data_IF_005895052690
#
_entry.id   IF_005895052690
#
_cell.length_a   1.000
_cell.length_b   1.000
_cell.length_c   1.000
_cell.angle_alpha   90.00
_cell.angle_beta   90.00
_cell.angle_gamma   90.00
#
_symmetry.space_group_name_H-M   'P 1'
#
loop_
_entity.id
_entity.type
_entity.pdbx_description
1 polymer ?
#
# COMPACT_ATOMS: atom_id res chain seq x y z
N UNK A 1 14.71 12.07 4.94
CA UNK A 1 14.54 13.67 5.49
C UNK A 1 14.92 15.13 4.49
N UNK A 2 16.68 15.65 4.46
CA UNK A 2 17.25 16.29 4.15
C UNK A 2 17.01 16.37 2.38
N UNK A 3 17.55 15.30 1.93
CA UNK A 3 16.70 15.34 0.30
C UNK A 3 15.23 15.90 0.10
N UNK A 4 14.22 15.64 1.01
CA UNK A 4 13.04 16.29 0.67
C UNK A 4 12.81 17.69 0.91
N UNK A 5 13.46 18.04 2.01
CA UNK A 5 13.89 19.32 2.64
C UNK A 5 14.60 20.37 1.36
N UNK A 6 15.83 19.66 0.72
CA UNK A 6 16.21 20.28 -0.31
C UNK A 6 15.92 20.02 -1.55
N UNK A 7 14.90 19.18 -2.19
CA UNK A 7 13.43 19.21 -2.93
C UNK A 7 12.43 20.48 -3.00
N UNK A 8 11.84 20.79 -1.65
CA UNK A 8 11.03 21.71 -1.32
C UNK A 8 11.42 23.08 -1.46
N UNK A 9 12.83 23.40 -1.00
CA UNK A 9 13.41 24.58 -1.39
C UNK A 9 14.07 24.94 -2.74
N UNK A 10 14.13 23.87 -3.46
CA UNK A 10 14.23 24.10 -4.90
C UNK A 10 13.09 24.36 -5.92
N UNK A 11 11.84 23.67 -4.97
CA UNK A 11 10.49 23.60 -5.64
C UNK A 11 9.10 23.82 -4.52
N UNK A 12 9.20 25.15 -4.32
CA UNK A 12 8.47 25.59 -3.28
C UNK A 12 7.13 25.80 -3.18
N UNK A 13 6.69 25.61 -4.59
CA UNK A 13 5.66 25.86 -5.16
C UNK A 13 5.36 24.98 -6.51
N UNK A 14 4.17 24.12 -6.61
CA UNK A 14 3.34 23.72 -7.65
C UNK A 14 2.97 24.20 -8.80
N UNK A 15 2.79 23.80 -10.08
CA UNK A 15 2.05 24.16 -10.62
C UNK A 15 0.87 25.41 -10.87
N UNK A 16 0.30 24.43 -9.92
CA UNK A 16 -0.99 25.26 -9.51
C UNK A 16 -0.82 26.68 -8.47
N UNK A 17 0.00 26.63 -8.27
CA UNK A 17 0.52 28.12 -7.71
C UNK A 17 0.54 27.41 -5.70
N UNK A 18 -0.09 26.59 -5.18
CA UNK A 18 0.12 25.84 -3.97
C UNK A 18 1.81 25.60 -3.20
N UNK A 19 1.53 25.35 -2.08
CA UNK A 19 2.92 25.20 -1.39
C UNK A 19 2.90 23.42 -1.76
N UNK A 20 4.09 23.35 -1.95
CA UNK A 20 4.97 21.61 -2.34
C UNK A 20 4.84 21.37 -0.76
N UNK A 21 4.50 20.13 -0.05
CA UNK A 21 4.90 19.69 1.10
C UNK A 21 6.16 18.27 0.64
N UNK A 22 7.11 17.56 1.48
CA UNK A 22 7.19 16.31 1.28
C UNK A 22 6.31 15.49 1.46
N UNK A 23 5.55 15.10 2.70
CA UNK A 23 4.40 14.22 3.00
C UNK A 23 2.96 15.00 3.17
N UNK A 24 1.74 14.61 2.22
CA UNK A 24 0.62 14.65 2.84
C UNK A 24 -0.55 13.62 2.99
N UNK A 25 -0.33 13.67 4.46
CA UNK A 25 -0.96 12.52 5.26
C UNK A 25 -2.63 12.48 5.46
N UNK A 26 -3.44 11.41 5.79
CA UNK A 26 -4.76 11.20 6.09
C UNK A 26 -5.06 10.36 6.97
N UNK A 27 -6.54 9.77 7.20
CA UNK A 27 -6.73 9.39 8.69
C UNK A 27 -8.03 8.27 8.17
N UNK A 28 -8.48 8.70 6.95
CA UNK A 28 -9.40 7.73 7.14
C UNK A 28 -9.61 5.89 6.30
N UNK A 29 -8.18 5.61 6.68
CA UNK A 29 -7.49 4.26 6.57
C UNK A 29 -7.27 3.77 7.90
N UNK A 30 -6.99 4.59 9.38
CA UNK A 30 -6.51 4.34 10.28
C UNK A 30 -7.61 3.75 11.19
N UNK A 31 -7.19 2.05 11.17
CA UNK A 31 -7.59 1.54 12.07
C UNK A 31 -7.49 1.56 13.97
N UNK A 32 -6.83 0.16 13.96
CA UNK A 32 -5.97 0.16 15.52
C UNK A 32 -5.11 1.08 15.74
N UNK A 33 -3.96 1.75 14.49
CA UNK A 33 -3.20 2.41 14.68
C UNK A 33 -2.73 3.38 13.39
N UNK A 34 -2.65 4.77 13.46
CA UNK A 34 -1.94 5.50 12.50
C UNK A 34 -1.97 4.98 10.92
N UNK A 35 -2.64 5.06 10.19
CA UNK A 35 -2.03 4.08 8.95
C UNK A 35 -0.72 4.22 8.06
N UNK A 36 -0.79 5.71 8.27
CA UNK A 36 0.19 6.42 7.12
C UNK A 36 1.65 6.11 8.27
N UNK A 37 2.09 5.84 9.08
CA UNK A 37 3.23 5.84 10.24
C UNK A 37 3.03 4.27 10.26
N UNK A 38 1.99 3.24 10.16
CA UNK A 38 1.93 1.59 9.96
C UNK A 38 2.30 1.10 8.50
N UNK A 39 1.77 1.83 7.79
CA UNK A 39 2.69 1.11 6.41
C UNK A 39 3.93 1.74 6.19
N UNK A 40 4.70 2.52 7.02
CA UNK A 40 6.08 2.54 7.09
C UNK A 40 7.09 1.65 7.71
N UNK A 41 6.40 0.56 8.34
CA UNK A 41 7.00 -0.28 8.94
C UNK A 41 7.47 -1.53 7.59
N UNK A 42 6.61 -1.75 6.77
CA UNK A 42 7.14 -2.24 5.60
C UNK A 42 7.80 -2.22 5.07
N UNK A 43 9.09 -1.03 5.30
CA UNK A 43 10.10 -0.25 4.63
C UNK A 43 10.82 -0.80 5.34
N UNK A 44 11.10 -1.00 6.82
CA UNK A 44 11.78 -1.36 7.68
C UNK A 44 11.80 -2.40 8.92
N UNK A 45 11.83 -3.63 7.95
CA UNK A 45 11.65 -4.82 7.83
C UNK A 45 10.52 -5.56 8.61
N UNK A 46 9.54 -4.67 8.96
CA UNK A 46 8.56 -5.45 9.80
C UNK A 46 7.10 -5.42 9.13
N UNK A 47 5.73 -6.09 9.05
CA UNK A 47 4.85 -5.80 9.03
C UNK A 47 3.39 -5.26 9.35
N UNK A 48 3.04 -4.95 8.91
CA UNK A 48 1.62 -5.05 9.92
C UNK A 48 0.28 -6.07 9.73
N UNK A 49 1.27 -6.93 10.01
CA UNK A 49 1.48 -8.20 10.49
C UNK A 49 -0.64 -8.65 10.82
N UNK A 50 -0.97 -9.64 10.60
CA UNK A 50 -2.52 -10.12 11.42
C UNK A 50 -2.62 -10.55 12.58
N UNK A 51 -1.41 -9.72 13.37
CA UNK A 51 -0.81 -10.27 14.75
C UNK A 51 -1.67 -9.21 16.00
N UNK A 52 -2.09 -8.14 15.52
CA UNK A 52 -2.49 -7.19 16.28
C UNK A 52 -1.66 -6.33 16.48
N UNK A 53 -1.32 -5.90 17.70
CA UNK A 53 -0.20 -4.45 18.18
C UNK A 53 1.06 -5.16 17.80
N UNK A 54 1.16 -5.99 17.17
CA UNK A 54 2.91 -6.68 16.77
C UNK A 54 2.98 -6.55 15.41
N UNK A 55 4.23 -5.75 15.56
CA UNK A 55 4.74 -5.98 13.89
C UNK A 55 5.69 -6.98 13.80
N UNK A 56 5.68 -7.86 13.02
CA UNK A 56 6.45 -9.24 12.81
C UNK A 56 7.46 -8.37 11.74
N UNK A 57 8.68 -9.30 11.21
CA UNK A 57 9.31 -9.68 10.11
C UNK A 57 8.75 -10.42 9.24
N UNK A 58 9.66 -11.18 8.08
CA UNK A 58 8.74 -11.84 7.14
C UNK A 58 8.71 -12.74 7.81
N UNK A 59 9.35 -13.97 8.39
CA UNK A 59 8.92 -15.50 9.18
C UNK A 59 8.56 -15.03 10.32
N UNK A 60 8.04 -14.20 10.60
CA UNK A 60 7.30 -13.61 12.34
C UNK A 60 7.99 -14.38 13.38
N UNK A 61 9.91 -14.67 13.32
CA UNK A 61 10.86 -14.65 14.21
C UNK A 61 11.37 -13.74 15.39
N UNK A 62 10.85 -12.67 14.32
CA UNK A 62 11.20 -11.12 15.50
C UNK A 62 10.02 -10.61 15.01
N UNK A 63 10.06 -9.32 16.34
CA UNK A 63 8.51 -8.62 16.07
C UNK A 63 8.81 -7.32 17.06
N UNK A 64 8.13 -6.43 16.67
CA UNK A 64 8.17 -4.95 17.58
C UNK A 64 6.75 -5.18 17.57
N UNK A 65 6.75 -4.40 19.55
CA UNK A 65 5.45 -3.76 20.32
C UNK A 65 5.20 -2.34 19.80
N UNK A 66 4.00 -2.23 19.57
CA UNK A 66 3.47 -0.78 19.22
C UNK A 66 3.91 0.09 19.99
N UNK A 67 3.80 -0.37 21.33
CA UNK A 67 3.99 0.86 22.38
C UNK A 67 6.16 0.84 23.11
N UNK A 68 6.62 -0.07 22.03
CA UNK A 68 8.04 0.32 22.50
C UNK A 68 8.57 1.34 21.53
N UNK A 69 9.19 2.23 22.67
CA UNK A 69 10.14 3.27 22.43
C UNK A 69 11.12 3.34 21.57
N UNK A 70 11.61 2.34 21.44
CA UNK A 70 12.49 1.65 20.55
C UNK A 70 12.20 0.81 19.07
N UNK A 71 10.99 0.78 19.10
CA UNK A 71 10.16 -0.06 18.20
C UNK A 71 9.93 0.76 17.01
N UNK A 72 9.49 -0.01 15.87
CA UNK A 72 9.60 1.08 14.69
C UNK A 72 8.21 1.80 14.31
N UNK A 73 7.48 1.52 15.01
CA UNK A 73 5.98 2.14 14.80
C UNK A 73 6.88 3.87 15.54
N UNK A 74 6.93 3.67 16.86
CA UNK A 74 7.59 5.25 17.21
C UNK A 74 8.79 6.01 16.81
N UNK A 75 9.18 5.09 15.87
CA UNK A 75 10.32 5.68 14.62
C UNK A 75 9.47 6.40 13.60
N UNK A 76 8.66 5.71 13.56
CA UNK A 76 7.81 6.31 11.97
C UNK A 76 7.09 7.43 12.61
N UNK A 77 6.42 7.35 13.66
CA UNK A 77 5.50 8.94 14.04
C UNK A 77 6.99 9.84 14.31
N UNK A 78 7.90 9.79 15.14
CA UNK A 78 8.40 10.33 15.15
C UNK A 78 9.66 11.58 14.41
N UNK A 79 9.62 10.28 13.05
CA UNK A 79 9.88 10.71 11.37
C UNK A 79 8.99 11.58 11.42
N UNK A 80 7.36 11.73 11.11
CA UNK A 80 6.88 12.51 10.90
C UNK A 80 6.59 13.88 11.76
N UNK A 81 7.06 13.55 12.99
CA UNK A 81 7.40 14.62 13.68
C UNK A 81 8.18 15.76 13.35
N UNK A 82 9.57 15.06 13.29
CA UNK A 82 10.37 15.86 12.52
C UNK A 82 10.50 16.16 11.33
N UNK A 83 9.98 15.65 10.16
CA UNK A 83 9.28 16.32 9.40
C UNK A 83 8.43 17.33 9.57
N UNK A 84 7.53 17.33 10.35
CA UNK A 84 6.56 18.36 10.43
C UNK A 84 7.50 19.41 11.48
N UNK A 85 8.87 19.56 12.10
CA UNK A 85 8.93 20.78 12.44
C UNK A 85 9.94 21.26 11.33
N UNK A 86 10.05 19.94 10.40
CA UNK A 86 11.08 20.78 9.24
C UNK A 86 9.83 21.76 8.32
N UNK A 87 8.96 21.70 8.65
CA UNK A 87 7.48 21.92 7.26
C UNK A 87 7.61 21.75 6.16
N UNK A 88 7.53 20.14 6.21
CA UNK A 88 7.87 19.13 5.25
C UNK A 88 6.24 18.37 5.16
N UNK A 89 5.80 18.74 6.42
CA UNK A 89 4.10 17.48 6.53
C UNK A 89 3.07 18.69 6.03
N UNK A 90 1.98 18.78 5.36
CA UNK A 90 0.75 19.34 4.89
C UNK A 90 -0.17 19.39 5.64
N UNK A 91 -0.21 20.33 6.37
CA UNK A 91 -1.17 20.75 7.97
C UNK A 91 -2.43 20.52 7.89
N UNK A 92 -2.92 20.06 6.37
CA UNK A 92 -4.40 19.56 6.67
C UNK A 92 -4.21 18.60 6.63
N UNK A 93 -3.40 17.46 7.17
CA UNK A 93 -3.02 15.58 7.09
C UNK A 93 -4.24 14.83 8.21
N UNK A 94 -4.45 15.84 9.46
CA UNK A 94 -5.44 15.14 10.29
C UNK A 94 -6.51 15.44 9.85
N UNK A 95 -6.96 16.12 9.17
CA UNK A 95 -8.30 16.96 8.81
C UNK A 95 -8.85 16.23 7.24
N UNK A 96 -7.90 16.29 6.30
CA UNK A 96 -8.60 15.46 5.18
C UNK A 96 -8.66 14.66 5.01
N UNK A 97 -9.72 14.20 3.74
CA UNK A 97 -9.99 12.96 2.95
C UNK A 97 -9.13 12.68 2.18
N UNK A 98 -8.62 11.19 2.32
CA UNK A 98 -8.38 10.41 1.26
C UNK A 98 -8.05 11.22 -0.06
N UNK A 99 -9.35 11.07 -0.83
CA UNK A 99 -9.01 11.72 -2.06
C UNK A 99 -8.77 13.24 -1.79
N UNK A 100 -9.13 14.37 -1.06
CA UNK A 100 -8.56 15.27 -0.98
C UNK A 100 -6.87 15.31 -0.76
N UNK A 101 -6.27 14.03 -0.06
CA UNK A 101 -4.79 14.36 -0.27
C UNK A 101 -4.18 13.29 -1.41
N UNK A 102 -4.87 12.43 -2.49
CA UNK A 102 -4.90 12.07 -3.96
C UNK A 102 -5.01 13.15 -4.96
N UNK A 103 -6.27 13.94 -4.59
CA UNK A 103 -5.66 15.44 -5.96
C UNK A 103 -4.28 16.32 -5.39
N UNK A 104 -4.04 16.41 -3.90
CA UNK A 104 -2.75 16.97 -3.91
C UNK A 104 -1.81 16.34 -4.41
N UNK A 105 -1.68 15.17 -4.81
CA UNK A 105 -0.42 14.36 -5.50
C UNK A 105 -0.55 14.54 -6.90
N UNK A 106 -1.84 14.56 -7.26
CA UNK A 106 -1.63 14.80 -8.70
C UNK A 106 -1.99 16.20 -9.37
N UNK A 107 -1.72 17.09 -8.16
CA UNK A 107 -1.24 18.26 -8.91
C UNK A 107 0.22 18.68 -8.13
N UNK A 108 0.96 17.87 -8.30
CA UNK A 108 2.17 18.16 -7.61
C UNK A 108 2.34 19.11 -6.32
N UNK A 109 1.46 18.20 -5.35
CA UNK A 109 2.18 19.66 -4.53
C UNK A 109 2.38 18.53 -2.88
N UNK A 110 3.00 17.27 -3.18
CA UNK A 110 3.75 15.82 -2.46
C UNK A 110 4.54 15.60 -3.11
N UNK A 111 5.72 15.71 -2.11
CA UNK A 111 7.10 15.16 -2.93
C UNK A 111 7.47 13.28 -2.86
N UNK A 112 6.89 12.73 -1.43
CA UNK A 112 6.57 11.38 -1.15
C UNK A 112 5.83 10.91 -1.05
N UNK A 113 5.32 9.48 -1.71
CA UNK A 113 4.46 8.97 -1.28
C UNK A 113 4.79 7.31 -1.20
N UNK A 114 4.33 6.62 -0.11
CA UNK A 114 3.99 5.37 0.32
C UNK A 114 3.83 4.42 -0.68
N UNK A 115 2.70 4.72 -1.65
CA UNK A 115 1.86 3.78 -2.71
C UNK A 115 2.24 4.35 -4.21
N UNK A 116 3.19 3.49 -4.84
CA UNK A 116 3.50 3.96 -5.89
C UNK A 116 2.33 3.79 -7.30
N UNK A 117 0.95 3.34 -7.42
CA UNK A 117 -0.28 3.66 -7.51
C UNK A 117 -0.39 5.07 -7.64
N UNK A 118 -0.59 4.97 -6.56
CA UNK A 118 -0.95 6.98 -5.90
C UNK A 118 -0.46 7.84 -6.69
N UNK A 119 0.90 7.62 -6.09
CA UNK A 119 2.05 8.51 -7.34
C UNK A 119 1.56 8.28 -8.88
N UNK A 120 2.10 7.09 -9.32
CA UNK A 120 2.35 6.99 -10.82
C UNK A 120 1.32 7.18 -11.53
N UNK A 121 -0.11 6.59 -11.25
CA UNK A 121 -1.52 6.83 -11.82
C UNK A 121 -2.02 8.25 -11.79
N UNK A 122 -1.63 9.24 -10.77
CA UNK A 122 -2.06 10.50 -10.88
C UNK A 122 -1.04 11.75 -11.12
N UNK A 123 0.00 11.51 -10.96
CA UNK A 123 1.02 12.14 -11.13
C UNK A 123 1.76 12.25 -12.68
N UNK A 124 2.18 11.05 -12.88
CA UNK A 124 2.82 11.05 -13.93
C UNK A 124 2.28 10.89 -15.38
N UNK A 125 2.00 12.27 -15.81
CA UNK A 125 1.25 12.12 -16.93
C UNK A 125 1.98 11.91 -17.87
N UNK A 126 2.03 11.70 -19.35
CA UNK A 126 2.36 11.58 -20.74
C UNK A 126 3.28 13.08 -20.46
N UNK A 127 3.10 13.87 -20.44
CA UNK A 127 3.85 15.00 -20.70
C UNK A 127 4.79 15.16 -19.80
N UNK A 128 4.61 15.06 -18.58
CA UNK A 128 5.55 15.08 -17.32
C UNK A 128 6.71 13.94 -17.37
N UNK A 129 6.32 13.16 -17.50
CA UNK A 129 7.42 11.89 -17.55
C UNK A 129 7.89 12.16 -19.01
N UNK A 130 7.54 12.49 -20.06
CA UNK A 130 8.89 12.99 -21.34
C UNK A 130 9.90 13.90 -21.27
N UNK A 131 9.28 14.67 -20.20
CA UNK A 131 9.99 16.10 -19.56
C UNK A 131 11.14 15.39 -18.72
N UNK A 132 10.84 14.03 -17.92
CA UNK A 132 11.80 13.79 -16.92
C UNK A 132 11.58 14.08 -15.45
N UNK A 133 10.16 14.74 -15.50
CA UNK A 133 9.61 15.46 -14.03
C UNK A 133 8.42 14.27 -13.79
N UNK A 134 8.51 13.56 -12.99
CA UNK A 134 7.62 12.46 -12.48
C UNK A 134 7.97 11.71 -11.20
N UNK A 135 7.00 10.85 -10.34
CA UNK A 135 7.78 10.24 -9.07
C UNK A 135 8.26 8.61 -9.84
N UNK A 136 9.54 8.37 -8.70
CA UNK A 136 10.37 7.30 -9.22
C UNK A 136 10.66 6.97 -7.73
N UNK A 137 10.60 5.22 -7.85
CA UNK A 137 11.01 4.72 -6.50
C UNK A 137 12.30 5.40 -5.87
N UNK A 138 12.73 5.58 -5.15
CA UNK A 138 14.14 5.50 -4.61
C UNK A 138 14.53 4.88 -2.99
N UNK A 139 15.77 4.16 -3.59
CA UNK A 139 15.81 3.22 -2.17
C UNK A 139 16.15 3.88 -0.93
N UNK A 140 16.29 3.71 0.10
CA UNK A 140 16.60 4.28 1.62
C UNK A 140 18.20 3.06 1.32
N UNK A 141 18.92 3.45 2.03
CA UNK A 141 20.33 2.50 2.08
C UNK A 141 20.09 1.71 3.26
N UNK A 142 19.21 1.76 4.61
CA UNK A 142 19.31 1.08 5.41
C UNK A 142 17.69 0.28 5.60
N UNK A 143 17.12 0.17 4.63
CA UNK A 143 15.65 -0.12 4.33
C UNK A 143 15.90 -1.39 4.36
N UNK A 144 14.73 -1.96 4.81
CA UNK A 144 14.26 -3.65 4.58
C UNK A 144 13.04 -3.57 4.34
N UNK A 145 12.76 -3.99 2.67
CA UNK A 145 11.47 -4.11 2.28
C UNK A 145 11.07 -5.45 2.37
N UNK A 146 9.75 -5.61 3.62
CA UNK A 146 9.02 -6.59 3.79
C UNK A 146 8.37 -6.61 3.10
N UNK A 147 7.70 -8.05 2.02
CA UNK A 147 7.11 -8.03 1.17
C UNK A 147 5.97 -9.50 1.09
N UNK A 148 4.93 -9.29 0.77
CA UNK A 148 3.90 -10.45 0.74
C UNK A 148 4.39 -11.61 -0.09
N UNK A 149 4.91 -12.42 0.30
CA UNK A 149 5.63 -13.63 -0.81
C UNK A 149 3.97 -14.20 -1.24
N UNK A 150 3.95 -15.42 -2.40
CA UNK A 150 2.64 -16.15 -3.04
C UNK A 150 2.37 -16.89 -1.85
N UNK A 151 0.84 -16.86 -1.34
CA UNK A 151 0.44 -17.75 -0.31
C UNK A 151 -0.59 -18.94 -0.96
N UNK A 152 -0.19 -20.04 -1.34
CA UNK A 152 -1.07 -21.28 -1.39
C UNK A 152 -2.35 -21.10 -0.70
N UNK A 153 -2.53 -20.88 0.27
CA UNK A 153 -3.83 -20.69 1.17
C UNK A 153 -4.63 -19.70 1.12
N UNK A 154 -4.47 -18.84 -0.04
CA UNK A 154 -5.27 -17.58 0.12
C UNK A 154 -5.13 -16.29 0.94
N UNK A 155 -5.48 -15.42 0.97
CA UNK A 155 -5.66 -14.09 1.82
C UNK A 155 -6.81 -14.51 2.99
N UNK A 156 -6.34 -14.00 3.93
CA UNK A 156 -6.85 -13.89 5.37
C UNK A 156 -7.84 -13.06 5.76
N UNK A 157 -7.94 -11.60 4.83
CA UNK A 157 -7.88 -10.33 5.75
C UNK A 157 -9.62 -10.31 4.41
N UNK A 158 -9.97 -11.20 3.29
CA UNK A 158 -10.93 -10.65 2.60
C UNK A 158 -11.77 -12.15 1.95
N UNK A 159 -13.12 -11.72 2.33
CA UNK A 159 -13.87 -13.16 2.13
C UNK A 159 -14.95 -12.64 1.57
N UNK A 160 -15.88 -13.09 0.55
CA UNK A 160 -17.20 -12.85 -0.06
C UNK A 160 -17.91 -13.73 0.76
N UNK A 161 -19.01 -12.85 1.33
CA UNK A 161 -19.82 -13.79 1.92
C UNK A 161 -21.02 -13.38 1.33
N UNK A 162 -22.41 -14.42 1.42
CA UNK A 162 -23.71 -14.70 1.05
C UNK A 162 -24.64 -14.39 2.18
N UNK A 163 -25.02 -13.52 2.19
CA UNK A 163 -26.28 -13.04 2.94
C UNK A 163 -27.61 -14.05 3.42
N UNK A 164 -27.68 -14.69 4.42
CA UNK A 164 -28.83 -15.69 4.50
C UNK A 164 -30.17 -15.22 3.68
N UNK A 165 -30.32 -14.09 3.08
CA UNK A 165 -32.02 -13.70 2.71
C UNK A 165 -31.33 -13.56 1.51
N UNK A 166 -30.72 -14.16 0.94
CA UNK A 166 -30.35 -14.35 -0.92
C UNK A 166 -31.51 -14.57 -1.28
N UNK A 167 -31.93 -14.08 -2.55
CA UNK A 167 -33.24 -14.43 -3.18
C UNK A 167 -32.41 -15.75 -4.10
N UNK A 168 -31.96 -14.96 -4.52
CA UNK A 168 -31.23 -15.85 -5.89
C UNK A 168 -29.84 -16.13 -5.97
N UNK A 169 -29.44 -17.35 -5.15
CA UNK A 169 -27.82 -17.60 -4.56
C UNK A 169 -27.19 -18.20 -5.86
N UNK A 170 -28.12 -19.53 -6.48
CA UNK A 170 -27.40 -19.93 -7.92
C UNK A 170 -26.69 -18.79 -8.66
N UNK A 171 -27.95 -17.33 -8.94
CA UNK A 171 -27.86 -16.37 -9.93
C UNK A 171 -25.97 -15.77 -9.17
N UNK A 172 -25.92 -15.81 -8.22
CA UNK A 172 -24.63 -15.01 -7.21
C UNK A 172 -23.47 -15.86 -7.64
N UNK A 173 -23.60 -17.04 -7.62
CA UNK A 173 -22.33 -18.10 -7.70
C UNK A 173 -21.92 -18.35 -9.02
N UNK A 174 -23.09 -18.00 -10.27
CA UNK A 174 -22.77 -18.17 -11.74
C UNK A 174 -21.90 -16.39 -11.78
N UNK A 175 -22.49 -15.41 -11.23
CA UNK A 175 -21.69 -14.34 -10.78
C UNK A 175 -20.42 -14.93 -10.37
N UNK A 176 -19.99 -15.55 -9.39
CA UNK A 176 -18.51 -15.37 -8.79
C UNK A 176 -17.77 -16.60 -9.84
N UNK A 177 -18.42 -17.11 -10.44
CA UNK A 177 -17.71 -18.23 -10.97
C UNK A 177 -17.21 -17.44 -12.57
N UNK A 178 -17.91 -16.35 -12.90
CA UNK A 178 -17.09 -15.53 -13.95
C UNK A 178 -16.48 -14.72 -13.58
N UNK A 179 -16.82 -13.89 -12.14
CA UNK A 179 -15.65 -13.20 -11.65
C UNK A 179 -13.91 -13.42 -11.37
N UNK A 180 -14.49 -15.15 -11.40
CA UNK A 180 -13.27 -15.41 -10.99
C UNK A 180 -12.15 -16.37 -12.40
N UNK A 181 -13.00 -15.67 -13.43
CA UNK A 181 -12.49 -15.91 -15.03
C UNK A 181 -11.28 -15.52 -15.13
N UNK A 182 -10.50 -15.78 -16.39
CA UNK A 182 -8.89 -15.14 -17.23
C UNK A 182 -10.20 -13.89 -17.78
N UNK A 183 -11.08 -14.01 -18.01
CA UNK A 183 -12.04 -13.09 -19.06
C UNK A 183 -12.60 -11.77 -17.98
N UNK A 184 -12.68 -11.80 -16.83
CA UNK A 184 -13.15 -10.88 -15.76
C UNK A 184 -11.71 -10.23 -15.34
N UNK A 185 -10.67 -11.07 -14.80
CA UNK A 185 -9.38 -10.99 -14.51
C UNK A 185 -8.83 -9.68 -15.72
N UNK A 186 -9.10 -10.41 -16.95
CA UNK A 186 -8.45 -8.87 -18.33
C UNK A 186 -9.68 -7.89 -18.21
N UNK A 187 -10.50 -8.09 -18.13
CA UNK A 187 -11.63 -6.97 -17.84
C UNK A 187 -11.14 -6.13 -16.90
N UNK A 188 -10.69 -6.32 -15.95
CA UNK A 188 -10.76 -5.25 -14.37
C UNK A 188 -9.06 -4.61 -14.24
N UNK A 189 -8.01 -5.96 -14.69
CA UNK A 189 -6.81 -5.44 -14.86
C UNK A 189 -6.41 -4.91 -16.33
N UNK A 190 -6.93 -5.58 -17.18
CA UNK A 190 -6.26 -5.03 -18.93
C UNK A 190 -7.33 -3.86 -18.69
N UNK A 191 -8.76 -3.73 -18.82
CA UNK A 191 -9.61 -2.83 -19.60
C UNK A 191 -10.15 -3.86 -20.62
N UNK A 192 -10.74 -2.68 -21.68
CA UNK A 192 -11.85 -3.82 -22.44
C UNK A 192 -10.63 -4.00 -23.61
N UNK A 193 -10.32 -5.11 -24.08
CA UNK A 193 -9.88 -5.73 -25.12
C UNK A 193 -10.43 -4.78 -26.48
N UNK A 194 -9.03 -4.45 -27.51
CA UNK A 194 -9.74 -3.61 -28.59
C UNK A 194 -9.64 -2.15 -28.55
N UNK A 195 -10.05 -1.76 -27.29
CA UNK A 195 -9.99 -0.10 -26.40
C UNK A 195 -8.42 -0.11 -25.95
N UNK A 196 -8.62 -0.69 -24.37
CA UNK A 196 -7.26 -0.81 -23.92
C UNK A 196 -6.01 -1.35 -24.28
N UNK A 197 -6.67 -2.38 -24.41
CA UNK A 197 -5.26 -3.32 -25.41
C UNK A 197 -5.67 -4.11 -26.45
N UNK A 198 -4.90 -5.00 -26.71
CA UNK A 198 -4.99 -5.54 -27.86
C UNK A 198 -4.12 -7.15 -28.60
N UNK A 199 -4.55 -8.18 -28.48
CA UNK A 199 -3.56 -9.22 -28.64
C UNK A 199 -2.33 -8.98 -29.76
N UNK A 200 -1.29 -9.29 -29.50
CA UNK A 200 0.02 -9.19 -30.73
C UNK A 200 0.71 -10.20 -30.40
N UNK A 201 1.09 -11.18 -31.48
CA UNK A 201 1.67 -12.25 -31.43
C UNK A 201 1.08 -13.14 -29.90
N UNK A 202 -0.16 -13.31 -29.65
CA UNK A 202 -0.49 -13.82 -28.30
C UNK A 202 -0.35 -13.84 -26.77
N UNK A 203 -0.01 -12.14 -27.23
CA UNK A 203 0.25 -11.53 -25.89
C UNK A 203 -0.31 -9.84 -25.83
N UNK A 204 -0.44 -9.85 -24.88
CA UNK A 204 -1.60 -8.61 -24.34
C UNK A 204 -0.21 -6.86 -24.68
N UNK A 205 -0.68 -6.16 -25.35
CA UNK A 205 0.07 -5.04 -25.49
C UNK A 205 -0.83 -3.82 -25.56
N UNK A 206 -0.61 -3.13 -24.93
CA UNK A 206 -1.68 -1.69 -24.49
C UNK A 206 -1.77 -1.15 -25.97
N UNK A 207 -3.15 -0.48 -26.54
CA UNK A 207 -3.25 0.44 -27.49
C UNK A 207 -2.58 1.79 -26.93
N UNK A 208 -2.19 3.24 -27.73
CA UNK A 208 -2.46 3.89 -27.44
C UNK A 208 -3.32 5.37 -26.72
N UNK A 209 -4.20 4.70 -26.78
CA UNK A 209 -5.23 4.81 -25.23
C UNK A 209 -5.46 4.27 -23.90
N UNK A 210 -5.48 2.82 -24.30
CA UNK A 210 -4.93 2.38 -22.71
C UNK A 210 -3.65 2.60 -22.24
N UNK A 211 -2.67 3.29 -23.17
CA UNK A 211 -1.53 3.81 -21.92
C UNK A 211 -2.09 5.30 -21.42
N UNK A 212 -2.92 5.91 -21.78
CA UNK A 212 -2.87 7.04 -21.05
C UNK A 212 -4.07 7.35 -20.43
N UNK A 213 -5.30 6.33 -20.54
CA UNK A 213 -6.62 6.44 -20.27
C UNK A 213 -6.98 7.01 -18.75
N UNK A 214 -6.33 5.89 -18.18
CA UNK A 214 -6.56 6.29 -16.45
C UNK A 214 -5.58 7.37 -15.85
N UNK A 215 -4.32 7.71 -16.55
CA UNK A 215 -3.86 8.51 -15.77
C UNK A 215 -4.76 10.55 -15.98
N UNK A 216 -5.10 10.24 -17.08
CA UNK A 216 -6.02 11.48 -17.67
C UNK A 216 -7.54 11.54 -17.37
N UNK A 217 -7.86 10.13 -16.93
CA UNK A 217 -9.58 9.72 -17.41
C UNK A 217 -9.88 9.98 -18.17
N UNK A 218 -9.50 9.17 -19.45
CA UNK A 218 -9.83 9.83 -20.75
C UNK A 218 -11.49 9.15 -21.09
N UNK A 219 -12.00 10.30 -21.69
CA UNK A 219 -13.81 9.82 -22.59
C UNK A 219 -13.25 8.42 -22.73
N UNK A 220 -14.40 7.51 -22.88
CA UNK A 220 -14.96 6.44 -23.25
C UNK A 220 -15.44 6.55 -24.07
N UNK A 221 -15.21 5.88 -25.76
CA UNK A 221 -16.10 5.89 -26.91
C UNK A 221 -17.85 5.37 -26.38
N UNK A 222 -18.95 5.75 -27.30
CA UNK A 222 -20.25 5.49 -26.59
C UNK A 222 -20.49 4.01 -26.86
N UNK A 223 -19.58 2.92 -28.26
CA UNK A 223 -19.74 1.84 -28.47
C UNK A 223 -19.39 1.13 -27.66
N UNK A 224 -18.57 1.51 -26.17
CA UNK A 224 -18.34 0.52 -24.94
C UNK A 224 -18.89 1.78 -23.47
N UNK A 225 -20.01 2.44 -23.62
CA UNK A 225 -20.66 2.56 -22.82
C UNK A 225 -20.37 4.04 -22.30
N UNK A 226 -19.68 4.86 -22.81
CA UNK A 226 -19.44 5.96 -22.52
C UNK A 226 -18.92 6.54 -21.03
N UNK A 227 -18.96 7.87 -21.02
CA UNK A 227 -18.47 8.34 -19.58
C UNK A 227 -16.85 8.76 -20.00
N UNK A 228 -16.28 8.26 -18.48
CA UNK A 228 -14.54 7.87 -18.33
C UNK A 228 -14.30 6.73 -18.38
N UNK A 229 -12.87 6.90 -18.28
CA UNK A 229 -12.08 5.18 -18.06
C UNK A 229 -12.04 5.05 -16.47
N UNK A 230 -11.98 5.81 -15.31
CA UNK A 230 -12.03 5.43 -14.38
C UNK A 230 -13.70 5.32 -13.83
N UNK A 231 -14.55 5.86 -14.50
CA UNK A 231 -15.77 5.16 -14.08
C UNK A 231 -16.06 3.72 -14.40
N UNK A 232 -15.53 2.60 -15.25
CA UNK A 232 -15.58 1.75 -15.48
C UNK A 232 -14.70 0.68 -14.65
N UNK A 233 -13.98 1.48 -13.56
CA UNK A 233 -13.32 0.49 -12.46
C UNK A 233 -14.02 -0.31 -11.98
N UNK A 234 -13.81 -1.53 -11.70
CA UNK A 234 -13.92 -2.36 -10.49
C UNK A 234 -14.20 -1.63 -9.04
N UNK A 235 -15.74 -1.67 -8.83
CA UNK A 235 -15.76 -0.90 -7.38
C UNK A 235 -15.52 -1.99 -6.62
N UNK A 236 -15.28 -3.34 -6.34
CA UNK A 236 -15.51 -4.09 -5.68
C UNK A 236 -13.53 -4.37 -4.89
N UNK A 237 -12.79 -3.51 -5.66
CA UNK A 237 -11.66 -3.62 -5.33
C UNK A 237 -10.84 -4.00 -4.83
N UNK A 238 -11.32 -5.54 -5.80
CA UNK A 238 -10.95 -6.86 -5.36
C UNK A 238 -11.14 -7.80 -6.31
N UNK A 239 -9.98 -8.83 -6.20
CA UNK A 239 -10.15 -9.87 -7.17
C UNK A 239 -10.52 -11.40 -6.68
N UNK A 240 -10.65 -12.48 -7.21
CA UNK A 240 -10.69 -14.29 -6.50
C UNK A 240 -9.43 -14.54 -7.02
N UNK A 241 -9.39 -14.71 -8.28
CA UNK A 241 -7.80 -15.14 -9.24
C UNK A 241 -6.81 -13.55 -8.20
N UNK A 242 -5.60 -14.03 -7.99
CA UNK A 242 -4.70 -12.91 -7.78
C UNK A 242 -4.19 -11.95 -8.90
N UNK A 243 -4.56 -11.01 -8.59
CA UNK A 243 -4.05 -9.87 -9.98
C UNK A 243 -2.74 -10.03 -10.42
N UNK A 244 -1.56 -10.73 -9.89
CA UNK A 244 -0.50 -11.05 -10.07
C UNK A 244 -0.34 -12.45 -10.70
N UNK A 245 -1.44 -13.21 -10.78
CA UNK A 245 -1.46 -14.31 -11.36
C UNK A 245 -0.88 -14.09 -12.63
N UNK A 246 -1.09 -15.54 -13.35
CA UNK A 246 -0.86 -15.59 -14.47
C UNK A 246 -2.17 -15.86 -15.58
N UNK A 247 -2.38 -14.89 -16.65
CA UNK A 247 -3.38 -15.29 -17.54
C UNK A 247 -3.10 -16.66 -18.27
N UNK A 248 -3.91 -17.92 -17.97
CA UNK A 248 -3.59 -19.05 -18.84
C UNK A 248 -3.34 -19.12 -20.05
N UNK A 249 -4.06 -18.12 -20.84
CA UNK A 249 -4.21 -17.57 -21.98
C UNK A 249 -2.81 -17.02 -23.11
N UNK A 250 -2.35 -16.32 -22.32
CA UNK A 250 -1.02 -15.18 -23.08
C UNK A 250 -0.08 -15.72 -22.13
N UNK A 251 -0.19 -16.13 -21.24
CA UNK A 251 1.35 -16.63 -20.19
C UNK A 251 1.85 -15.58 -19.46
N UNK A 252 0.88 -14.18 -19.69
CA UNK A 252 1.29 -12.72 -19.10
C UNK A 252 0.64 -12.66 -17.67
N UNK A 253 0.88 -11.86 -16.86
CA UNK A 253 0.13 -11.15 -15.57
C UNK A 253 -0.82 -10.64 -15.53
N UNK A 254 -2.02 -11.17 -15.00
CA UNK A 254 -2.89 -10.13 -15.55
C UNK A 254 -2.77 -8.83 -15.29
N UNK A 255 -2.40 -7.78 -14.08
CA UNK A 255 -1.87 -6.22 -14.13
C UNK A 255 -0.96 -5.94 -15.37
N UNK A 256 -1.80 -5.55 -16.11
CA UNK A 256 -1.01 -4.80 -17.45
C UNK A 256 0.08 -3.88 -16.99
N UNK A 257 0.41 -3.60 -15.81
CA UNK A 257 1.88 -3.01 -15.43
C UNK A 257 2.87 -3.56 -15.78
N UNK A 258 2.50 -5.04 -15.67
CA UNK A 258 3.59 -5.97 -15.21
C UNK A 258 3.65 -6.80 -16.44
N UNK A 259 3.09 -6.36 -17.65
CA UNK A 259 3.12 -6.66 -19.10
C UNK A 259 4.59 -6.89 -19.80
N UNK A 260 5.37 -8.41 -20.64
CA UNK A 260 6.07 -7.75 -21.11
C UNK A 260 6.60 -6.85 -21.76
N UNK A 261 5.49 -6.35 -22.37
CA UNK A 261 4.82 -5.50 -23.87
C UNK A 261 5.20 -4.00 -22.93
N UNK A 262 4.34 -3.92 -21.68
CA UNK A 262 4.71 -3.13 -20.88
C UNK A 262 5.65 -2.58 -20.22
N UNK A 263 6.66 -3.10 -19.90
CA UNK A 263 7.95 -2.99 -18.87
C UNK A 263 9.16 -2.64 -19.84
N UNK A 264 8.92 -3.62 -21.23
CA UNK A 264 9.60 -3.20 -22.27
C UNK A 264 9.81 -2.53 -23.30
N UNK A 265 8.76 -1.92 -23.70
CA UNK A 265 8.43 -0.83 -24.75
C UNK A 265 7.45 0.43 -24.26
N UNK A 266 6.97 0.68 -22.97
CA UNK A 266 6.25 1.70 -22.58
C UNK A 266 7.95 2.39 -21.41
N UNK A 267 8.96 2.87 -21.60
CA UNK A 267 9.80 3.31 -20.98
C UNK A 267 9.53 5.23 -21.50
N UNK A 268 10.22 5.87 -20.40
CA UNK A 268 9.66 6.71 -20.15
C UNK A 268 11.60 7.44 -19.66
N UNK A 269 11.34 8.78 -19.77
CA UNK A 269 12.79 9.58 -19.76
C UNK A 269 13.34 9.32 -17.57
N UNK A 270 12.11 9.44 -16.47
CA UNK A 270 11.83 8.95 -15.46
C UNK A 270 12.19 7.57 -15.40
N UNK A 271 12.11 6.65 -16.38
CA UNK A 271 12.45 5.28 -15.70
C UNK A 271 14.38 5.49 -16.53
N UNK A 272 14.06 5.87 -17.85
CA UNK A 272 15.83 5.62 -17.89
C UNK A 272 16.68 6.30 -16.85
N UNK A 273 16.28 7.61 -16.26
CA UNK A 273 17.51 8.55 -15.59
C UNK A 273 17.43 7.29 -14.13
N UNK A 274 16.32 6.72 -13.65
CA UNK A 274 16.05 5.68 -12.71
C UNK A 274 17.33 4.09 -13.14
N UNK A 275 17.25 3.69 -14.13
CA UNK A 275 18.37 2.68 -14.70
C UNK A 275 19.51 3.29 -15.16
N UNK A 276 20.13 4.65 -15.78
CA UNK A 276 21.29 5.15 -15.11
C UNK A 276 21.70 5.66 -13.95
N UNK A 277 20.71 5.85 -13.23
CA UNK A 277 21.40 5.53 -11.91
C UNK A 277 21.63 4.18 -10.62
N UNK A 278 20.81 3.76 -11.30
CA UNK A 278 20.72 2.45 -10.04
C UNK A 278 21.02 1.04 -10.89
N UNK A 279 21.06 1.24 -12.31
CA UNK A 279 21.95 0.01 -12.86
C UNK A 279 20.97 -1.53 -13.18
N UNK A 280 19.28 -1.39 -13.36
CA UNK A 280 18.58 -2.01 -13.42
C UNK A 280 17.46 -1.84 -13.90
N UNK A 281 16.45 -2.52 -14.77
CA UNK A 281 15.59 -2.07 -15.27
C UNK A 281 14.42 -1.67 -14.44
N UNK A 282 14.13 -2.45 -13.45
CA UNK A 282 12.63 -2.53 -12.26
C UNK A 282 13.57 -1.97 -10.64
N UNK A 283 12.54 -1.58 -9.90
CA UNK A 283 13.03 -1.29 -8.69
C UNK A 283 12.51 -2.43 -7.73
N UNK A 284 12.24 -3.34 -8.37
CA UNK A 284 11.92 -5.11 -7.11
C UNK A 284 13.46 -5.46 -7.74
N UNK A 285 14.20 -5.39 -8.74
CA UNK A 285 15.13 -5.99 -9.07
C UNK A 285 16.93 -5.40 -8.75
N UNK A 286 16.26 -4.22 -8.17
CA UNK A 286 17.59 -3.38 -7.26
C UNK A 286 17.42 -3.80 -5.78
N UNK A 287 16.16 -4.17 -5.44
CA UNK A 287 16.10 -4.54 -4.36
C UNK A 287 16.66 -5.99 -3.84
N UNK A 288 16.16 -7.21 -4.69
CA UNK A 288 16.18 -8.11 -4.87
C UNK A 288 18.40 -8.53 -4.48
N UNK A 289 18.70 -7.69 -5.99
CA UNK A 289 19.96 -7.86 -5.77
C UNK A 289 21.04 -7.64 -4.96
N UNK A 290 20.19 -5.85 -4.17
CA UNK A 290 21.05 -5.44 -2.97
C UNK A 290 20.85 -6.15 -1.83
N UNK A 291 20.24 -7.61 -1.53
CA UNK A 291 19.76 -7.73 -0.44
C UNK A 291 18.83 -7.14 0.34
N UNK A 292 17.82 -5.99 -0.79
CA UNK A 292 16.86 -5.16 0.71
C UNK A 292 15.60 -5.23 0.66
N UNK A 293 15.26 -6.92 0.86
CA UNK A 293 14.07 -7.66 0.35
C UNK A 293 13.93 -8.73 1.34
N UNK A 294 12.91 -9.16 2.21
CA UNK A 294 12.39 -9.75 2.88
C UNK A 294 11.09 -10.19 2.28
N UNK A 295 10.80 -11.41 1.86
CA UNK A 295 9.41 -11.87 1.60
C UNK A 295 9.05 -12.73 2.52
N UNK A 296 7.61 -12.75 3.11
CA UNK A 296 6.54 -13.32 3.74
C UNK A 296 6.21 -14.46 3.27
N UNK A 297 6.67 -15.44 3.89
CA UNK A 297 6.30 -16.75 3.62
C UNK A 297 4.85 -16.95 3.53
N UNK A 298 3.98 -18.11 2.69
CA UNK A 298 2.79 -17.83 2.73
C UNK A 298 2.52 -18.59 4.06
N UNK A 299 0.79 -18.82 4.92
CA UNK A 299 0.78 -19.69 6.23
C UNK A 299 -0.62 -20.22 5.97
N UNK A 300 -0.83 -21.54 6.28
CA UNK A 300 -2.73 -21.88 6.70
C UNK A 300 -3.00 -21.26 7.65
N UNK A 301 -2.08 -21.04 8.41
CA UNK A 301 -2.27 -20.11 10.04
C UNK A 301 -3.29 -18.60 9.76
N UNK A 302 -4.78 -19.06 10.57
CA UNK A 302 -5.51 -18.04 10.35
C UNK A 302 -5.74 -17.85 11.94
N UNK A 303 -5.55 -16.48 12.62
CA UNK A 303 -5.46 -15.89 13.95
C UNK A 303 -7.06 -16.64 14.51
N UNK A 304 -7.25 -16.80 15.62
CA UNK A 304 -8.40 -17.09 16.69
C UNK A 304 -8.82 -15.43 16.57
N UNK A 305 -10.57 -15.61 16.38
CA UNK A 305 -11.22 -14.42 16.58
C UNK A 305 -11.38 -13.72 18.55
N UNK A 306 -10.51 -12.89 18.23
CA UNK A 306 -10.81 -12.35 19.65
C UNK A 306 -12.27 -12.73 20.33
N UNK A 307 -12.01 -12.90 21.87
CA UNK A 307 -13.19 -12.88 22.86
C UNK A 307 -13.79 -11.41 22.82
N UNK A 308 -15.16 -11.36 23.21
CA UNK A 308 -15.83 -9.99 23.28
C UNK A 308 -14.89 -9.21 24.38
N UNK A 309 -14.70 -9.37 25.24
CA UNK A 309 -13.80 -8.65 26.13
C UNK A 309 -12.46 -8.29 25.28
N UNK A 310 -11.37 -9.31 25.16
CA UNK A 310 -10.56 -8.62 24.31
C UNK A 310 -10.77 -7.79 23.05
N UNK A 311 -11.69 -7.92 22.34
CA UNK A 311 -12.05 -7.62 21.69
C UNK A 311 -12.48 -5.47 21.93
N UNK A 312 -13.05 -5.54 22.79
CA UNK A 312 -13.55 -4.65 23.26
C UNK A 312 -12.43 -3.50 24.45
N UNK A 313 -11.00 -4.33 24.30
CA UNK A 313 -10.31 -3.89 25.04
C UNK A 313 -8.94 -3.44 23.89
N UNK A 314 -8.94 -4.04 22.54
CA UNK A 314 -8.22 -3.91 21.70
C UNK A 314 -8.91 -2.34 20.70
N UNK A 315 -10.12 -2.33 20.89
CA UNK A 315 -11.21 -1.64 19.95
C UNK A 315 -10.63 -0.12 21.08
N UNK A 316 -10.62 0.11 22.28
CA UNK A 316 -10.26 1.26 23.21
C UNK A 316 -9.24 1.12 23.01
N UNK A 317 -8.34 0.69 23.03
CA UNK A 317 -6.44 0.94 23.00
C UNK A 317 -6.57 1.26 21.62
N UNK A 318 -6.92 0.90 20.46
CA UNK A 318 -6.58 1.61 19.09
C UNK A 318 -7.19 2.74 19.21
N UNK A 319 -8.02 3.36 19.31
CA UNK A 319 -8.56 4.86 19.65
C UNK A 319 -7.82 5.62 20.41
N UNK A 320 -7.04 5.30 21.49
CA UNK A 320 -6.22 5.84 22.24
C UNK A 320 -5.04 5.69 21.59
N UNK A 321 -4.63 4.72 20.46
CA UNK A 321 -3.18 5.00 19.87
C UNK A 321 -3.44 5.88 19.03
N UNK A 322 -4.61 5.80 18.36
CA UNK A 322 -4.82 6.85 16.84
C UNK A 322 -4.65 8.42 17.58
N UNK A 323 -5.27 8.66 18.43
CA UNK A 323 -5.50 10.09 18.65
C UNK A 323 -4.53 10.64 19.57
N UNK A 324 -3.40 9.61 20.06
CA UNK A 324 -1.99 9.74 20.48
C UNK A 324 -1.28 10.05 19.06
N UNK A 325 -1.36 9.33 18.25
CA UNK A 325 -0.44 8.91 16.95
C UNK A 325 -0.23 10.43 16.25
N UNK A 326 -1.42 10.86 16.00
CA UNK A 326 -2.01 12.42 15.31
C UNK A 326 -1.42 13.63 16.06
N UNK A 327 -1.74 13.47 17.60
CA UNK A 327 -1.16 14.67 18.44
C UNK A 327 0.11 14.55 18.27
N UNK A 328 0.92 13.53 17.96
CA UNK A 328 2.60 13.27 18.36
C UNK A 328 3.07 14.20 17.58
N UNK A 329 2.91 13.31 16.00
CA UNK A 329 2.93 13.73 14.52
C UNK A 329 2.91 15.51 14.25
N UNK A 330 2.18 16.37 15.22
CA UNK A 330 1.82 17.24 15.28
C UNK A 330 2.35 18.28 16.40
N UNK A 331 2.51 17.54 17.42
CA UNK A 331 3.52 18.02 18.31
C UNK A 331 4.31 19.05 18.53
N UNK A 332 4.04 20.10 19.27
CA UNK A 332 4.92 21.96 19.07
C UNK A 332 6.55 21.22 19.06
N UNK A 333 7.00 20.24 20.31
CA UNK A 333 8.14 20.48 20.59
C UNK A 333 8.42 18.71 20.94
N UNK A 334 9.62 18.13 21.07
CA UNK A 334 9.89 17.00 21.75
C UNK A 334 9.39 16.50 22.72
N UNK A 335 9.23 17.69 23.81
CA UNK A 335 8.69 17.88 25.12
C UNK A 335 7.39 17.15 25.20
N UNK A 336 6.54 17.65 24.24
CA UNK A 336 5.04 17.59 24.06
C UNK A 336 5.11 16.51 23.46
N UNK A 337 5.54 15.89 22.46
CA UNK A 337 5.92 14.60 21.83
C UNK A 337 6.33 13.46 23.01
N UNK A 338 7.20 13.36 23.50
CA UNK A 338 7.56 12.30 24.81
C UNK A 338 6.21 12.39 25.75
N UNK A 339 5.57 13.71 25.75
CA UNK A 339 5.14 13.60 26.97
C UNK A 339 3.13 12.89 26.76
N UNK A 340 3.06 13.08 25.59
CA UNK A 340 1.79 12.51 24.47
C UNK A 340 2.06 10.91 24.40
N UNK A 341 3.16 10.72 24.08
CA UNK A 341 3.50 9.18 24.13
C UNK A 341 3.45 8.22 25.37
N UNK A 342 4.07 9.28 26.68
CA UNK A 342 4.08 8.51 27.57
C UNK A 342 2.60 8.25 28.63
N UNK A 343 1.52 9.38 28.36
CA UNK A 343 0.17 9.52 28.66
C UNK A 343 -0.51 8.33 27.83
N UNK A 344 -0.02 8.23 26.82
CA UNK A 344 -0.63 7.07 25.74
C UNK A 344 -0.38 5.47 26.80
N UNK A 345 0.95 5.36 26.76
CA UNK A 345 1.35 4.11 27.16
C UNK A 345 0.68 3.89 28.55
N UNK A 346 0.19 5.09 29.58
CA UNK A 346 -0.85 4.80 30.85
C UNK A 346 -1.77 4.75 30.81
N UNK A 347 -2.49 5.22 29.86
CA UNK A 347 -3.54 5.08 29.09
C UNK A 347 -3.50 3.68 28.58
N UNK A 348 -3.10 2.67 27.62
CA UNK A 348 -3.25 1.29 27.58
C UNK A 348 -2.97 0.78 28.81
N UNK A 349 -2.07 0.54 29.60
CA UNK A 349 -2.23 -0.31 30.58
C UNK A 349 -3.36 -0.22 31.38
N UNK A 350 -4.34 0.98 31.53
CA UNK A 350 -5.51 1.27 32.08
C UNK A 350 -6.44 0.57 31.32
N UNK A 351 -6.47 0.48 29.63
CA UNK A 351 -7.14 -0.30 29.02
C UNK A 351 -7.11 -1.64 29.24
N UNK A 352 -6.50 -1.80 29.45
CA UNK A 352 -6.16 -3.81 29.74
C UNK A 352 -5.18 -3.77 28.56
N UNK A 353 -4.24 -3.42 28.03
CA UNK A 353 -3.30 -3.60 26.79
C UNK A 353 -2.68 -5.09 27.03
N UNK A 354 -2.28 -5.14 28.13
CA UNK A 354 -1.64 -6.31 28.40
C UNK A 354 -2.13 -7.54 28.08
N UNK A 355 -3.18 -7.80 28.30
CA UNK A 355 -4.03 -8.83 27.60
C UNK A 355 -4.34 -8.88 26.79
N UNK A 356 -4.27 -8.47 25.24
CA UNK A 356 -4.51 -7.79 24.13
C UNK A 356 -3.34 -8.25 23.96
N UNK A 357 -1.71 -8.05 24.29
CA UNK A 357 -0.35 -8.48 23.72
C UNK A 357 -0.30 -9.37 23.99
N UNK A 358 -0.87 -10.56 25.29
CA UNK A 358 -0.68 -11.83 25.64
C UNK A 358 -1.68 -12.48 24.18
N UNK A 359 -2.80 -12.17 23.90
CA UNK A 359 -3.44 -13.14 22.84
C UNK A 359 -2.30 -12.67 20.97
N UNK A 360 -1.79 -11.59 20.91
CA UNK A 360 -1.10 -11.40 19.99
C UNK A 360 -0.16 -11.81 19.90
N UNK A 361 0.88 -12.01 20.81
CA UNK A 361 2.21 -13.06 20.97
C UNK A 361 1.91 -14.51 20.87
N UNK A 362 0.60 -15.11 21.13
CA UNK A 362 0.41 -16.63 20.97
C UNK A 362 -0.09 -16.30 18.99
N UNK A 363 -0.21 -15.50 18.81
CA UNK A 363 -0.98 -15.35 17.09
C UNK A 363 0.33 -15.06 16.14
N UNK A 364 1.64 -14.64 16.66
CA UNK A 364 2.82 -14.03 16.23
C UNK A 364 3.40 -15.75 16.64
N UNK A 365 3.50 -16.49 17.67
CA UNK A 365 3.86 -18.39 17.98
C UNK A 365 2.71 -19.09 16.60
N UNK A 366 2.21 -18.42 16.30
CA UNK A 366 1.12 -19.60 15.26
C UNK A 366 1.79 -19.39 13.61
N UNK A 367 1.85 -17.80 13.65
CA UNK A 367 2.42 -17.74 12.28
C UNK A 367 4.01 -18.01 12.24
N UNK A 368 5.19 -17.96 13.14
CA UNK A 368 6.01 -18.23 12.82
C UNK A 368 6.13 -20.06 13.28
N UNK A 369 5.36 -20.94 13.52
CA UNK A 369 5.20 -22.13 13.72
C UNK A 369 4.62 -22.85 11.72
N UNK A 370 3.85 -21.78 11.97
CA UNK A 370 3.05 -22.39 10.11
C UNK A 370 4.48 -21.86 9.28
N UNK A 371 4.50 -20.92 9.47
CA UNK A 371 5.86 -20.33 8.16
C UNK A 371 6.90 -20.99 8.16
N UNK A 372 7.53 -21.40 9.38
CA UNK A 372 8.64 -22.23 9.82
C UNK A 372 8.62 -23.62 8.86
N UNK A 373 6.98 -24.42 8.91
CA UNK A 373 6.97 -25.09 8.42
C UNK A 373 6.56 -25.33 6.79
N UNK A 374 6.23 -24.02 6.26
CA UNK A 374 6.22 -23.90 4.85
C UNK A 374 7.66 -23.95 4.43
N UNK A 375 8.58 -23.08 4.76
CA UNK A 375 9.78 -23.21 4.32
C UNK A 375 10.75 -24.74 4.40
N UNK A 376 10.61 -25.24 5.45
CA UNK A 376 10.69 -26.39 5.73
C UNK A 376 10.73 -27.51 4.64
N UNK A 377 9.50 -27.43 4.29
CA UNK A 377 8.86 -28.07 3.13
C UNK A 377 9.26 -27.57 1.68
N UNK A 378 9.62 -26.58 1.02
CA UNK A 378 9.79 -25.97 -0.39
C UNK A 378 11.71 -25.75 -0.02
N UNK A 379 12.54 -26.16 0.56
CA UNK A 379 13.66 -26.24 0.74
C UNK A 379 14.00 -27.64 0.30
#
# INVERSE_FOLDING_TARGET
>A
MDLLKQMQDAHPTAENGKKVYGFSLFKDWDSKWMRCASICTWFNGYSESNTGFLFTNGDASDYTQLDDENGIYYKMLETFFKANQMGLVDPDSSAQTFDAMQAKVGEGEVLCHFWPWLTIDNYNTPERVEQGVGFAYLPIEDQRFVVEGYNPYGTDDLVICMGSKCKNPERVFEFLDWFSSPESMMINYGGPEGLAWEKVDGKPVRTEYGRTAETINAPVPEEYGGGNFKDGKCQFNWCIPFWLDKDPATGEIFNKALWTSTVKNERNRVMDEWTETFGTELPTQYLVDNDLMEIIPGSPYICPVDSSDINIKRSQCGTAVKEASWKMVFARDKEEFDAVWQDMKTKLDGLGYNDVIAVDKANVEGFYQARKAVIEENQ
#
